data_IF_954344693627
#
_entry.id   IF_954344693627
#
_cell.length_a   1.000
_cell.length_b   1.000
_cell.length_c   1.000
_cell.angle_alpha   90.00
_cell.angle_beta   90.00
_cell.angle_gamma   90.00
#
_symmetry.space_group_name_H-M   'P 1'
#
loop_
_entity.id
_entity.type
_entity.pdbx_description
1 polymer ?
#
# COMPACT_ATOMS: atom_id res chain seq x y z
N UNK A 1 14.70 -1.38 27.49
CA UNK A 1 14.79 -2.65 27.19
C UNK A 1 13.91 -2.52 25.55
N UNK A 2 14.49 -3.01 24.56
CA UNK A 2 14.00 -2.90 23.26
C UNK A 2 12.97 -4.22 22.81
N UNK A 3 11.98 -3.73 22.81
CA UNK A 3 11.16 -4.79 22.77
C UNK A 3 11.26 -5.57 21.42
N UNK A 4 12.36 -6.05 21.12
CA UNK A 4 12.56 -6.76 19.20
C UNK A 4 11.16 -7.66 18.83
N UNK A 5 10.14 -6.86 17.82
CA UNK A 5 9.25 -8.20 17.85
C UNK A 5 9.57 -9.23 17.36
N UNK A 6 9.32 -10.29 18.25
CA UNK A 6 9.93 -11.63 17.58
C UNK A 6 9.70 -11.84 16.53
N UNK A 7 10.92 -12.23 15.46
CA UNK A 7 10.90 -13.10 14.32
C UNK A 7 9.23 -13.65 14.17
N UNK A 8 8.64 -13.63 13.15
CA UNK A 8 7.76 -14.52 13.53
C UNK A 8 8.14 -16.08 12.65
N UNK A 9 8.30 -17.19 13.62
CA UNK A 9 8.69 -18.01 13.43
C UNK A 9 7.76 -18.92 12.02
N UNK A 10 8.20 -19.48 10.99
CA UNK A 10 7.65 -20.07 10.30
C UNK A 10 6.56 -19.39 9.32
N UNK A 11 6.55 -18.10 9.03
CA UNK A 11 5.70 -17.38 7.90
C UNK A 11 6.97 -17.21 6.76
N UNK A 12 6.00 -18.08 5.39
CA UNK A 12 7.22 -18.03 4.00
C UNK A 12 7.25 -16.50 3.55
N UNK A 13 8.51 -16.03 3.32
CA UNK A 13 8.76 -14.80 2.93
C UNK A 13 7.52 -14.21 1.76
N UNK A 14 6.57 -12.95 1.77
CA UNK A 14 5.87 -12.68 0.93
C UNK A 14 6.63 -11.64 -0.17
N UNK A 15 6.20 -12.07 -1.01
CA UNK A 15 6.93 -11.07 -2.76
C UNK A 15 5.47 -10.82 -3.24
N UNK A 16 5.89 -9.19 -3.53
CA UNK A 16 4.54 -8.59 -3.81
C UNK A 16 5.21 -7.79 -5.43
N UNK A 17 3.90 -7.47 -6.24
CA UNK A 17 5.23 -6.48 -7.82
C UNK A 17 4.40 -5.35 -8.15
N UNK A 18 5.15 -3.78 -7.66
CA UNK A 18 4.81 -2.78 -7.90
C UNK A 18 4.59 -2.46 -9.37
N UNK A 19 3.79 -2.34 -10.08
CA UNK A 19 3.43 -1.71 -11.96
C UNK A 19 3.35 -0.36 -11.09
N UNK A 20 4.44 0.71 -12.34
CA UNK A 20 3.96 2.24 -12.02
C UNK A 20 3.74 2.60 -12.99
N UNK A 21 3.79 2.00 -14.65
CA UNK A 21 3.73 2.77 -16.00
C UNK A 21 3.68 1.17 -16.62
N UNK A 22 2.28 1.15 -15.83
CA UNK A 22 2.18 -0.33 -16.92
C UNK A 22 0.28 -0.22 -18.10
N UNK A 23 0.16 -0.23 -18.91
CA UNK A 23 -0.97 0.06 -19.72
C UNK A 23 -2.30 -0.85 -18.80
N UNK A 24 -3.42 -0.57 -19.01
CA UNK A 24 -4.56 -1.20 -18.92
C UNK A 24 -4.74 -2.65 -19.18
N UNK A 25 -4.17 -2.80 -20.10
CA UNK A 25 -4.37 -4.55 -20.79
C UNK A 25 -3.35 -5.58 -21.32
N UNK A 26 -2.30 -4.18 -20.93
CA UNK A 26 -0.63 -5.40 -20.37
C UNK A 26 -1.11 -5.58 -18.76
N UNK A 27 -1.68 -4.73 -17.85
CA UNK A 27 -1.49 -4.98 -15.94
C UNK A 27 -2.36 -6.13 -15.92
N UNK A 28 -3.18 -6.72 -16.55
CA UNK A 28 -4.19 -7.94 -16.25
C UNK A 28 -3.10 -9.01 -16.95
N UNK A 29 -2.53 -9.07 -17.61
CA UNK A 29 -1.70 -10.30 -18.31
C UNK A 29 -0.24 -10.17 -16.72
N UNK A 30 0.34 -9.56 -16.57
CA UNK A 30 1.47 -8.98 -15.66
C UNK A 30 0.75 -9.83 -14.16
N UNK A 31 -0.64 -9.37 -13.91
CA UNK A 31 -0.77 -9.69 -12.78
C UNK A 31 -1.37 -11.29 -12.45
N UNK A 32 -1.82 -11.92 -13.80
CA UNK A 32 -1.41 -13.53 -13.95
C UNK A 32 -0.36 -13.98 -13.56
N UNK A 33 0.64 -13.38 -14.63
CA UNK A 33 1.89 -13.66 -15.01
C UNK A 33 2.27 -14.18 -13.60
N UNK A 34 2.86 -12.75 -12.69
CA UNK A 34 2.77 -12.47 -11.43
C UNK A 34 2.42 -13.91 -10.27
N UNK A 35 1.02 -14.31 -10.56
CA UNK A 35 0.47 -14.91 -9.81
C UNK A 35 0.49 -16.24 -10.02
N UNK A 36 0.86 -16.82 -11.11
CA UNK A 36 1.77 -17.91 -11.46
C UNK A 36 3.52 -18.23 -11.01
N UNK A 37 3.77 -17.39 -11.02
CA UNK A 37 5.32 -17.09 -10.62
C UNK A 37 5.42 -17.34 -8.86
N UNK A 38 4.09 -17.28 -8.62
CA UNK A 38 3.65 -17.60 -6.79
C UNK A 38 3.96 -16.20 -6.06
N UNK A 39 3.91 -14.96 -6.62
CA UNK A 39 3.61 -13.53 -5.90
C UNK A 39 2.61 -13.41 -5.11
N UNK A 40 2.70 -12.99 -4.08
CA UNK A 40 1.87 -13.02 -2.92
C UNK A 40 0.76 -11.25 -3.73
N UNK A 41 1.38 -10.48 -4.03
CA UNK A 41 0.37 -9.68 -4.22
C UNK A 41 1.07 -8.24 -5.64
N UNK A 42 0.09 -7.52 -6.24
CA UNK A 42 0.25 -6.66 -6.95
C UNK A 42 -0.56 -5.72 -6.19
N UNK A 43 0.84 -4.30 -7.02
CA UNK A 43 0.37 -2.78 -6.54
C UNK A 43 0.59 -1.87 -7.64
N UNK A 44 -0.14 -0.82 -7.35
CA UNK A 44 -0.23 0.15 -8.05
C UNK A 44 0.17 1.35 -7.47
N UNK A 45 0.53 2.39 -8.44
CA UNK A 45 0.39 3.78 -7.70
C UNK A 45 -1.00 4.36 -7.60
N UNK A 46 -0.97 5.62 -7.36
CA UNK A 46 -2.02 6.51 -8.17
C UNK A 46 -2.05 8.22 -7.73
N UNK A 47 -2.34 8.87 -8.25
CA UNK A 47 -2.32 10.39 -8.59
C UNK A 47 -3.94 10.61 -9.30
N UNK A 48 -4.42 12.03 -8.53
CA UNK A 48 -6.07 12.09 -9.10
C UNK A 48 -6.01 13.35 -10.05
N UNK A 49 -4.64 13.76 -10.52
CA UNK A 49 -3.97 14.22 -11.46
C UNK A 49 -2.70 14.41 -11.46
N UNK A 50 -1.86 14.93 -12.51
CA UNK A 50 -0.53 15.24 -12.68
C UNK A 50 -0.33 16.79 -12.73
N UNK A 51 -0.08 18.30 -12.64
CA UNK A 51 0.11 19.34 -12.51
C UNK A 51 1.00 19.70 -13.83
N UNK A 52 0.79 20.33 -14.27
CA UNK A 52 1.90 20.67 -15.63
C UNK A 52 3.21 21.83 -15.06
N UNK A 53 3.14 22.26 -14.26
CA UNK A 53 4.23 23.14 -13.10
C UNK A 53 4.15 22.45 -11.85
N UNK A 54 4.93 21.85 -10.82
CA UNK A 54 4.90 21.00 -9.79
C UNK A 54 6.34 21.57 -8.82
N UNK A 55 5.90 22.47 -7.85
CA UNK A 55 7.15 23.02 -6.90
C UNK A 55 7.06 22.23 -5.81
N UNK A 56 5.86 21.35 -5.35
CA UNK A 56 6.49 20.59 -4.38
C UNK A 56 7.48 19.13 -4.55
N UNK A 57 8.48 19.33 -3.30
CA UNK A 57 9.51 18.49 -3.74
C UNK A 57 8.67 17.06 -3.72
N UNK A 58 9.22 16.10 -3.77
CA UNK A 58 9.41 14.49 -3.73
C UNK A 58 9.90 14.19 -2.83
N UNK A 59 9.41 13.43 -1.91
CA UNK A 59 10.13 13.47 -0.53
C UNK A 59 11.36 12.24 -0.82
N UNK A 60 11.43 11.56 -1.63
CA UNK A 60 11.84 9.97 -1.93
C UNK A 60 13.06 10.41 -2.46
N UNK A 61 13.29 11.63 -3.27
CA UNK A 61 14.51 11.98 -4.08
C UNK A 61 15.57 13.12 -3.40
N UNK A 62 16.82 12.96 -3.33
CA UNK A 62 17.73 14.09 -2.60
C UNK A 62 17.13 15.32 -3.50
N UNK A 63 17.45 15.35 -4.88
CA UNK A 63 17.12 16.39 -5.61
C UNK A 63 15.80 17.04 -5.73
N UNK A 64 14.22 15.97 -4.71
CA UNK A 64 13.17 16.83 -4.74
C UNK A 64 12.12 16.38 -6.08
N UNK A 65 12.95 15.93 -7.42
CA UNK A 65 12.41 16.13 -8.85
C UNK A 65 11.10 14.78 -8.32
N UNK A 66 9.92 15.35 -9.17
CA UNK A 66 8.61 14.40 -9.57
C UNK A 66 9.82 12.75 -10.27
N UNK A 67 9.31 11.82 -9.47
CA UNK A 67 9.77 10.19 -9.98
C UNK A 67 9.47 9.93 -11.68
N UNK A 68 8.24 10.36 -12.05
CA UNK A 68 7.80 10.69 -13.51
C UNK A 68 7.77 11.63 -14.45
N UNK A 69 8.11 11.27 -15.15
CA UNK A 69 7.46 12.74 -16.64
C UNK A 69 6.05 13.47 -16.16
N UNK A 70 5.78 14.73 -16.79
CA UNK A 70 4.84 14.93 -16.75
C UNK A 70 3.43 14.38 -17.54
N UNK A 71 4.16 13.49 -18.24
CA UNK A 71 3.07 12.74 -19.41
C UNK A 71 2.90 11.48 -19.16
N UNK A 72 2.87 11.07 -18.01
CA UNK A 72 2.76 9.46 -17.62
C UNK A 72 0.49 10.02 -17.43
N UNK A 73 0.49 8.37 -17.79
CA UNK A 73 -0.78 7.72 -17.87
C UNK A 73 -1.39 7.89 -16.96
N UNK A 74 -2.66 8.52 -16.15
CA UNK A 74 -2.74 8.22 -14.77
C UNK A 74 -4.72 7.40 -14.59
N UNK A 75 -4.67 5.87 -13.60
CA UNK A 75 -5.42 5.34 -14.33
C UNK A 75 -5.96 5.27 -13.05
N UNK A 76 -7.69 5.24 -12.80
CA UNK A 76 -8.08 4.96 -11.36
C UNK A 76 -7.58 3.38 -10.84
N UNK A 77 -7.51 3.47 -9.33
CA UNK A 77 -6.38 2.22 -8.98
C UNK A 77 -7.41 1.35 -8.94
N UNK A 78 -8.62 1.58 -8.36
CA UNK A 78 -9.63 0.57 -8.23
C UNK A 78 -10.59 0.24 -8.96
N UNK A 79 -10.43 0.58 -10.26
CA UNK A 79 -11.06 0.47 -11.74
C UNK A 79 -10.01 -0.93 -12.55
N UNK A 80 -8.71 -0.47 -12.01
CA UNK A 80 -8.05 -1.28 -12.81
C UNK A 80 -8.12 -2.58 -12.12
N UNK A 81 -7.53 -2.70 -10.79
CA UNK A 81 -8.00 -3.84 -9.58
C UNK A 81 -8.74 -4.16 -9.91
N UNK A 82 -9.98 -4.17 -10.30
CA UNK A 82 -11.42 -4.81 -10.78
C UNK A 82 -10.93 -5.37 -11.94
N UNK A 83 -10.27 -5.36 -13.13
CA UNK A 83 -9.68 -5.49 -14.14
C UNK A 83 -9.03 -7.25 -13.82
N UNK A 84 -7.79 -6.98 -12.64
CA UNK A 84 -6.89 -7.94 -12.26
C UNK A 84 -7.64 -8.82 -11.64
N UNK A 85 -8.55 -8.22 -11.04
CA UNK A 85 -9.53 -9.10 -9.68
C UNK A 85 -10.43 -10.36 -11.11
N UNK A 86 -10.52 -10.49 -11.85
CA UNK A 86 -11.20 -10.65 -12.36
C UNK A 86 -11.03 -11.78 -13.40
N UNK A 87 -9.53 -11.66 -13.02
CA UNK A 87 -8.51 -12.86 -13.94
C UNK A 87 -7.61 -13.44 -13.06
N UNK A 88 -8.06 -13.04 -12.29
CA UNK A 88 -6.77 -13.87 -11.15
C UNK A 88 -7.61 -14.08 -9.92
N UNK A 89 -7.15 -15.49 -9.04
CA UNK A 89 -7.77 -15.96 -7.65
C UNK A 89 -7.11 -15.88 -6.40
N UNK A 90 -6.09 -15.56 -5.95
CA UNK A 90 -5.01 -15.86 -5.08
C UNK A 90 -4.50 -14.45 -4.78
N UNK A 91 -3.77 -13.73 -5.94
CA UNK A 91 -2.97 -12.66 -5.64
C UNK A 91 -3.70 -11.56 -5.05
N UNK A 92 -3.03 -11.19 -4.04
CA UNK A 92 -3.28 -9.45 -3.56
C UNK A 92 -3.59 -8.43 -3.87
N UNK A 93 -4.49 -7.40 -4.30
CA UNK A 93 -4.43 -6.11 -4.59
C UNK A 93 -4.48 -5.01 -4.02
N UNK A 94 -3.34 -4.59 -4.14
CA UNK A 94 -2.89 -3.45 -3.28
C UNK A 94 -2.70 -2.12 -4.16
N UNK A 95 -3.23 -0.58 -3.13
CA UNK A 95 -2.46 0.95 -3.89
C UNK A 95 -1.00 1.12 -3.10
N UNK A 96 -0.40 1.38 -4.18
CA UNK A 96 1.23 2.01 -3.50
C UNK A 96 1.11 3.30 -3.98
N UNK A 97 0.47 4.31 -3.05
CA UNK A 97 -0.15 4.56 -2.35
C UNK A 97 -1.21 5.34 -2.71
N UNK A 98 -2.68 5.20 -1.96
CA UNK A 98 -3.97 5.75 -2.45
C UNK A 98 -3.93 7.04 -1.81
N UNK A 99 -4.01 8.24 -2.30
CA UNK A 99 -3.88 9.63 -1.80
C UNK A 99 -5.08 9.83 -1.18
N UNK A 100 -5.41 9.01 0.48
CA UNK A 100 -6.51 9.00 0.94
C UNK A 100 -7.34 10.43 1.36
N UNK A 101 -6.57 11.52 1.90
CA UNK A 101 -7.21 12.91 2.20
C UNK A 101 -7.57 13.74 1.06
N UNK A 102 -7.48 13.23 -0.59
CA UNK A 102 -8.04 13.86 -1.81
C UNK A 102 -9.44 13.02 -1.91
N UNK A 103 -9.84 12.38 -1.22
CA UNK A 103 -11.08 11.49 -1.83
C UNK A 103 -12.28 11.49 -0.69
N UNK A 104 -13.16 11.63 -1.25
CA UNK A 104 -14.24 11.11 -0.68
C UNK A 104 -14.57 10.11 -0.19
N UNK A 105 -14.96 9.56 1.63
CA UNK A 105 -15.24 8.34 2.50
C UNK A 105 -15.93 7.66 1.79
N UNK A 106 -17.10 8.07 1.38
CA UNK A 106 -17.75 7.43 0.89
C UNK A 106 -17.56 6.42 -0.46
N UNK A 107 -17.09 7.36 -1.28
CA UNK A 107 -16.95 6.87 -2.89
C UNK A 107 -15.82 5.73 -2.35
N UNK A 108 -14.52 6.24 -1.45
CA UNK A 108 -13.65 5.18 -1.42
C UNK A 108 -14.34 3.69 -0.70
N UNK A 109 -15.08 4.22 0.21
CA UNK A 109 -15.48 2.57 0.92
C UNK A 109 -16.24 2.14 0.07
N UNK A 110 -17.06 2.60 -0.87
CA UNK A 110 -17.95 2.05 -1.80
C UNK A 110 -17.20 1.05 -2.83
N UNK A 111 -16.29 1.69 -3.64
CA UNK A 111 -14.83 1.45 -3.85
C UNK A 111 -14.36 0.04 -3.63
N UNK A 112 -13.58 0.38 -2.32
CA UNK A 112 -13.00 -0.86 -1.83
C UNK A 112 -13.82 -1.74 -1.68
N UNK A 113 -15.21 -1.81 -0.61
CA UNK A 113 -16.02 -3.25 -0.23
C UNK A 113 -16.39 -3.37 -1.78
N UNK A 114 -16.64 -3.16 -2.94
CA UNK A 114 -17.34 -3.76 -3.96
C UNK A 114 -15.96 -4.56 -4.70
N UNK A 115 -14.60 -4.05 -4.65
CA UNK A 115 -13.48 -4.65 -5.30
C UNK A 115 -13.16 -6.30 -4.32
N UNK A 116 -13.57 -5.56 -2.88
CA UNK A 116 -13.21 -6.63 -1.54
C UNK A 116 -13.54 -7.96 -2.02
N UNK A 117 -14.95 -7.65 -2.25
CA UNK A 117 -16.25 -8.59 -2.24
C UNK A 117 -15.67 -9.44 -3.72
N UNK A 118 -15.66 -8.57 -4.95
CA UNK A 118 -15.34 -9.37 -6.24
C UNK A 118 -14.41 -10.19 -6.76
N UNK A 119 -13.20 -9.85 -5.62
CA UNK A 119 -12.01 -10.38 -5.21
C UNK A 119 -12.12 -11.75 -4.19
N UNK A 120 -13.14 -11.58 -3.66
CA UNK A 120 -12.99 -12.64 -2.49
C UNK A 120 -11.95 -12.31 -1.35
N UNK A 121 -12.15 -11.21 -0.61
CA UNK A 121 -11.69 -10.57 0.26
C UNK A 121 -9.65 -10.17 -0.03
N UNK A 122 -9.46 -10.11 -1.07
CA UNK A 122 -8.04 -9.95 -1.69
C UNK A 122 -7.45 -8.15 -1.78
N UNK A 123 -8.82 -7.29 -0.70
CA UNK A 123 -8.10 -5.83 -0.94
C UNK A 123 -7.41 -5.54 -0.27
N UNK A 124 -6.01 -5.08 -0.66
CA UNK A 124 -5.08 -3.82 0.65
C UNK A 124 -5.33 -2.85 0.05
N UNK A 125 -5.76 -2.07 1.32
CA UNK A 125 -6.06 -0.23 0.65
C UNK A 125 -4.68 0.21 1.75
N UNK A 126 -3.77 0.58 0.36
CA UNK A 126 -2.17 0.97 0.88
C UNK A 126 -2.74 2.73 1.01
N UNK A 127 -2.57 3.08 2.00
CA UNK A 127 -2.67 5.00 2.35
C UNK A 127 -1.33 5.78 2.27
N UNK A 128 -1.90 6.78 1.65
CA UNK A 128 -0.93 8.11 2.00
C UNK A 128 -1.42 9.32 2.04
N UNK A 129 -0.93 9.76 2.36
CA UNK A 129 -0.97 11.41 2.89
C UNK A 129 -0.94 12.41 1.80
N UNK A 130 -0.09 12.03 0.31
CA UNK A 130 -0.29 12.41 -0.52
C UNK A 130 1.29 13.15 0.04
N UNK A 131 2.20 14.06 -1.53
CA UNK A 131 2.86 14.91 -1.32
C UNK A 131 3.35 16.44 -2.08
N UNK A 132 1.89 16.26 -3.23
CA UNK A 132 1.93 17.60 -3.91
C UNK A 132 0.99 18.15 -4.05
N UNK A 133 1.43 19.38 -3.27
CA UNK A 133 0.49 20.34 -2.82
C UNK A 133 -0.70 20.74 -4.07
N UNK A 134 -0.11 20.54 -4.92
CA UNK A 134 -0.54 21.32 -6.56
C UNK A 134 -1.94 20.48 -6.42
N UNK A 135 -2.02 18.98 -6.61
CA UNK A 135 -2.85 18.40 -6.49
C UNK A 135 -4.11 19.08 -5.84
N UNK A 136 -3.84 18.84 -4.28
CA UNK A 136 -4.40 19.10 -3.27
C UNK A 136 -5.24 20.47 -3.53
N UNK A 137 -4.37 21.66 -4.32
CA UNK A 137 -5.20 22.78 -4.67
C UNK A 137 -5.98 22.53 -5.90
N UNK A 138 -5.72 22.02 -6.99
CA UNK A 138 -6.91 21.31 -7.87
C UNK A 138 -8.02 20.72 -7.00
N UNK A 139 -7.69 19.65 -6.37
CA UNK A 139 -9.29 19.14 -5.61
C UNK A 139 -9.59 19.94 -5.29
N UNK A 140 -9.84 21.44 -4.60
CA UNK A 140 -10.29 22.29 -3.68
C UNK A 140 -9.33 22.04 -1.72
N UNK A 141 -8.87 21.33 -1.91
CA UNK A 141 -8.14 20.64 -0.38
C UNK A 141 -6.83 21.65 0.14
N UNK A 142 -7.20 22.23 1.34
CA UNK A 142 -5.90 22.56 1.90
C UNK A 142 -4.82 21.50 2.27
N UNK A 143 -4.05 21.47 1.35
CA UNK A 143 -2.64 20.64 1.89
C UNK A 143 -2.70 20.59 3.20
N UNK A 144 -2.20 21.48 4.20
CA UNK A 144 -1.79 21.39 5.52
C UNK A 144 -2.83 20.73 6.62
N UNK A 145 -3.95 20.35 6.07
CA UNK A 145 -5.49 19.67 6.49
C UNK A 145 -4.96 18.09 6.48
N UNK A 146 -4.12 17.67 5.39
CA UNK A 146 -4.44 16.54 4.67
C UNK A 146 -4.06 15.00 6.22
N UNK A 147 -3.09 15.00 6.59
CA UNK A 147 -2.87 14.60 8.08
C UNK A 147 -4.09 14.30 9.00
N UNK A 148 -4.50 15.25 9.25
CA UNK A 148 -6.15 15.35 10.35
C UNK A 148 -7.55 14.87 9.59
N UNK A 149 -7.18 15.37 8.15
CA UNK A 149 -8.75 14.38 7.52
C UNK A 149 -8.25 12.94 7.29
N UNK A 150 -7.13 12.30 7.03
CA UNK A 150 -6.29 11.29 6.74
C UNK A 150 -6.68 10.33 8.12
N UNK A 151 -6.54 11.13 9.14
CA UNK A 151 -6.46 10.60 10.26
C UNK A 151 -8.74 10.35 11.14
N UNK A 152 -9.13 11.50 10.69
CA UNK A 152 -10.16 11.13 10.27
C UNK A 152 -11.25 10.32 9.93
N UNK A 153 -10.65 10.06 8.44
CA UNK A 153 -11.48 9.56 7.18
C UNK A 153 -10.96 6.99 7.68
N UNK A 154 -9.79 7.74 7.90
CA UNK A 154 -9.85 6.26 8.44
C UNK A 154 -10.77 5.62 9.70
N UNK A 155 -11.08 5.74 10.81
CA UNK A 155 -12.32 5.18 11.42
C UNK A 155 -13.52 5.41 10.83
N UNK A 156 -13.87 6.07 10.07
CA UNK A 156 -14.85 6.29 9.23
C UNK A 156 -14.94 5.15 8.49
N UNK A 157 -14.02 4.72 7.63
CA UNK A 157 -14.11 3.63 6.82
C UNK A 157 -14.17 2.57 7.54
N UNK A 158 -13.59 2.35 8.60
CA UNK A 158 -13.35 0.79 9.47
C UNK A 158 -15.27 0.58 10.13
N UNK A 159 -15.72 2.05 10.54
CA UNK A 159 -17.36 2.15 10.79
C UNK A 159 -18.25 1.67 9.84
N UNK A 160 -18.07 2.03 8.67
CA UNK A 160 -18.78 1.85 7.22
C UNK A 160 -18.74 0.38 6.97
N UNK A 161 -17.68 -0.02 7.25
CA UNK A 161 -17.53 -1.58 6.94
C UNK A 161 -17.59 -2.87 7.78
N UNK A 162 -17.56 -2.11 8.93
CA UNK A 162 -18.51 -2.57 9.89
C UNK A 162 -19.44 -2.75 10.72
N UNK A 163 -20.11 -1.56 10.74
CA UNK A 163 -21.20 -1.37 12.01
C UNK A 163 -22.46 -1.58 10.95
N UNK A 164 -23.67 -1.66 11.72
CA UNK A 164 -25.06 -1.30 11.33
C UNK A 164 -25.04 -0.24 10.62
N UNK A 165 -25.36 0.89 11.29
CA UNK A 165 -25.14 2.46 11.38
C UNK A 165 -24.07 3.00 10.96
N UNK A 166 -23.64 3.67 11.01
CA UNK A 166 -22.30 4.67 10.64
C UNK A 166 -22.80 6.69 11.08
N UNK A 167 -22.31 6.93 11.59
CA UNK A 167 -22.26 8.59 11.71
C UNK A 167 -21.49 8.76 12.05
N UNK A 168 -20.87 10.33 11.70
CA UNK A 168 -19.85 11.30 12.15
C UNK A 168 -20.19 12.44 12.49
N UNK A 169 -19.32 13.13 13.51
CA UNK A 169 -19.55 14.80 13.31
C UNK A 169 -18.07 15.51 13.49
N UNK A 170 -17.18 14.71 12.46
CA UNK A 170 -15.69 15.41 12.68
C UNK A 170 -15.49 16.42 11.51
N UNK A 171 -14.83 17.35 11.71
CA UNK A 171 -14.30 18.65 11.12
C UNK A 171 -14.07 18.29 9.68
N UNK A 172 -13.77 17.21 9.03
CA UNK A 172 -13.65 17.10 7.88
C UNK A 172 -14.62 16.03 7.37
N UNK A 173 -15.53 15.01 8.12
CA UNK A 173 -16.18 14.04 7.57
C UNK A 173 -17.51 14.38 8.35
N UNK A 174 -18.64 14.77 7.66
CA UNK A 174 -19.91 14.88 8.82
C UNK A 174 -20.84 13.58 7.95
N UNK A 175 -21.29 12.81 8.54
CA UNK A 175 -22.27 11.70 8.36
C UNK A 175 -23.74 11.74 9.10
N UNK A 176 -24.63 11.90 8.72
CA UNK A 176 -25.69 11.72 9.85
C UNK A 176 -25.92 10.24 10.00
N UNK A 177 -26.80 9.28 10.41
CA UNK A 177 -26.74 8.01 10.31
C UNK A 177 -26.88 7.10 9.20
N UNK A 178 -26.48 6.57 8.84
CA UNK A 178 -26.63 5.65 7.48
C UNK A 178 -26.56 4.18 7.32
N UNK A 179 -26.75 3.65 6.68
CA UNK A 179 -26.27 2.02 6.08
C UNK A 179 -25.17 1.95 5.04
N UNK A 180 -24.67 1.29 5.17
CA UNK A 180 -23.50 1.07 4.51
C UNK A 180 -23.55 -0.46 4.15
N UNK A 181 -24.17 -0.99 2.59
CA UNK A 181 -24.39 -2.06 2.55
C UNK A 181 -23.82 -2.21 1.05
N UNK A 182 -23.12 -3.77 0.36
CA UNK A 182 -22.77 -4.81 1.42
C UNK A 182 -21.98 -4.54 2.04
N UNK A 183 -21.65 -5.18 3.01
CA UNK A 183 -19.47 -5.01 3.78
C UNK A 183 -19.17 -5.82 2.82
N UNK A 184 -17.55 -5.26 3.14
CA UNK A 184 -16.29 -5.82 2.76
C UNK A 184 -16.36 -7.09 3.53
N UNK A 185 -15.85 -8.58 2.13
CA UNK A 185 -16.21 -9.46 4.06
C UNK A 185 -15.54 -9.83 4.84
N UNK A 186 -14.09 -8.87 4.82
CA UNK A 186 -13.35 -8.94 6.18
C UNK A 186 -13.60 -7.84 6.85
N UNK A 187 -14.74 -7.08 6.66
CA UNK A 187 -15.43 -5.81 7.42
C UNK A 187 -14.27 -4.89 8.02
N UNK A 188 -13.89 -4.73 9.25
CA UNK A 188 -13.44 -3.50 9.70
C UNK A 188 -11.89 -3.95 9.83
N UNK A 189 -11.64 -5.65 9.31
CA UNK A 189 -10.27 -5.97 9.44
C UNK A 189 -9.74 -6.22 8.36
N UNK A 190 -10.46 -5.56 6.98
CA UNK A 190 -9.71 -5.07 5.76
C UNK A 190 -8.39 -4.46 5.59
N UNK A 191 -7.41 -4.83 5.35
CA UNK A 191 -5.97 -4.49 5.52
C UNK A 191 -6.09 -2.79 5.30
N UNK A 192 -5.24 -2.02 5.98
CA UNK A 192 -5.28 -0.44 5.73
C UNK A 192 -3.64 -0.62 6.01
N UNK A 193 -2.59 -0.14 5.14
CA UNK A 193 -1.53 -0.09 5.27
C UNK A 193 -0.84 1.22 4.60
N UNK A 194 0.03 1.80 5.67
CA UNK A 194 0.24 3.04 5.53
C UNK A 194 1.58 3.18 5.07
N UNK A 195 1.83 4.22 4.01
CA UNK A 195 3.43 4.44 3.38
C UNK A 195 3.79 6.39 4.26
N UNK A 196 4.79 6.66 3.87
CA UNK A 196 5.63 7.34 4.74
C UNK A 196 6.81 7.05 5.71
N UNK A 197 7.90 7.93 5.13
CA UNK A 197 9.13 7.72 6.22
C UNK A 197 9.36 8.25 7.54
N UNK A 198 8.59 9.55 7.40
CA UNK A 198 8.46 10.22 8.56
C UNK A 198 8.23 9.42 9.57
N UNK A 199 8.66 10.55 11.00
CA UNK A 199 8.01 9.79 12.39
C UNK A 199 6.78 9.88 12.45
N UNK A 200 5.94 11.09 12.30
CA UNK A 200 4.52 10.79 12.17
C UNK A 200 3.95 10.21 11.41
N UNK A 201 4.37 9.26 10.31
CA UNK A 201 4.04 8.66 9.23
C UNK A 201 4.23 6.81 9.99
N UNK A 202 5.29 6.70 10.39
CA UNK A 202 5.01 5.42 11.54
C UNK A 202 4.22 5.44 12.37
N UNK A 203 4.02 6.69 12.97
CA UNK A 203 3.21 6.53 14.24
C UNK A 203 1.65 6.42 13.89
N UNK A 204 1.86 7.36 12.44
CA UNK A 204 0.45 6.98 12.25
C UNK A 204 -0.01 5.78 11.61
N UNK A 205 0.80 5.14 11.23
CA UNK A 205 0.88 3.52 10.53
C UNK A 205 0.70 2.64 11.93
N UNK A 206 1.42 2.86 12.80
CA UNK A 206 1.02 2.16 14.24
C UNK A 206 -0.46 2.42 15.00
N UNK A 207 -0.65 3.78 14.90
CA UNK A 207 -2.10 3.71 15.73
C UNK A 207 -3.20 3.38 14.80
N UNK A 208 -3.07 3.46 13.35
CA UNK A 208 -4.72 3.72 12.99
C UNK A 208 -4.31 2.37 11.82
N UNK A 209 -2.75 1.96 11.10
CA UNK A 209 -2.96 0.85 10.25
C UNK A 209 -3.03 -0.57 10.37
N UNK A 210 -2.92 -1.37 9.31
CA UNK A 210 -2.32 -3.10 9.72
C UNK A 210 -0.97 -3.48 9.21
N UNK A 211 -0.20 -2.35 9.12
CA UNK A 211 1.12 -2.58 8.03
C UNK A 211 1.85 -1.04 8.12
N UNK A 212 2.86 -1.59 7.60
CA UNK A 212 3.32 -0.25 6.95
C UNK A 212 4.19 -0.66 5.58
N UNK A 213 4.33 0.48 4.68
CA UNK A 213 5.09 0.64 3.35
C UNK A 213 6.14 1.26 3.34
N UNK A 214 7.17 0.72 3.35
CA UNK A 214 8.48 1.69 3.66
C UNK A 214 8.84 1.67 2.02
N UNK A 215 9.71 2.74 1.66
CA UNK A 215 10.49 2.80 0.11
C UNK A 215 12.06 2.96 0.18
N UNK A 216 12.49 2.27 -0.76
CA UNK A 216 13.83 1.92 -1.02
C UNK A 216 14.80 2.19 0.48
N UNK A 217 13.90 0.64 1.37
CA UNK A 217 15.57 0.39 2.64
C UNK A 217 16.69 -0.55 2.37
N UNK A 218 17.48 -0.50 2.93
CA UNK A 218 18.35 -1.47 3.27
C UNK A 218 17.97 -2.96 4.15
N UNK A 219 18.25 -3.71 4.20
CA UNK A 219 17.66 -4.89 5.21
C UNK A 219 18.29 -3.96 6.83
N UNK A 220 19.20 -2.94 7.01
CA UNK A 220 19.71 -2.67 8.18
C UNK A 220 18.68 -1.39 8.86
N UNK A 221 18.15 -0.32 7.96
CA UNK A 221 17.38 0.30 7.93
C UNK A 221 16.04 0.02 7.96
N UNK A 222 15.38 -0.89 7.59
CA UNK A 222 14.91 -2.34 7.64
C UNK A 222 14.39 -2.44 9.31
N UNK A 223 15.67 -3.20 9.89
CA UNK A 223 15.89 -3.60 11.02
C UNK A 223 15.29 -2.33 12.04
N UNK A 224 15.71 -0.96 11.82
CA UNK A 224 15.35 0.29 12.74
C UNK A 224 14.20 0.51 12.76
N UNK A 225 13.26 1.05 11.60
CA UNK A 225 12.07 1.13 11.24
C UNK A 225 11.14 0.05 11.74
N UNK A 226 11.35 -1.46 11.79
CA UNK A 226 10.69 -1.91 12.90
C UNK A 226 10.98 -2.09 14.00
N UNK A 227 11.87 -1.61 14.76
CA UNK A 227 11.99 -1.68 15.95
C UNK A 227 11.29 -0.61 16.39
N UNK A 228 11.49 0.82 15.71
CA UNK A 228 10.70 1.80 15.79
C UNK A 228 9.21 2.24 15.79
N UNK A 229 8.66 1.09 14.99
CA UNK A 229 7.34 1.07 14.77
C UNK A 229 6.62 -0.38 16.03
N UNK A 230 7.40 -1.20 16.03
CA UNK A 230 7.06 -2.19 17.58
C UNK A 230 6.98 -1.36 18.51
N UNK A 231 7.93 -0.82 18.89
CA UNK A 231 7.94 0.69 20.24
C UNK A 231 6.68 1.42 19.75
N UNK A 232 6.00 1.71 19.09
CA UNK A 232 4.76 2.56 18.48
C UNK A 232 3.63 1.65 18.89
N UNK A 233 3.47 0.93 18.32
CA UNK A 233 2.67 -0.27 18.50
C UNK A 233 1.90 -0.72 20.15
N UNK A 234 3.64 -0.71 20.99
CA UNK A 234 3.07 -1.06 22.12
C UNK A 234 2.83 0.17 22.83
N UNK A 235 3.19 1.27 22.46
CA UNK A 235 3.03 2.91 22.60
C UNK A 235 1.20 2.93 22.80
N UNK A 236 0.76 2.49 21.73
CA UNK A 236 -1.11 2.43 21.13
C UNK A 236 -1.47 1.10 21.69
N UNK A 237 -0.85 0.55 22.60
CA UNK A 237 -1.71 -0.76 23.63
C UNK A 237 -2.06 -1.79 22.23
N UNK A 238 -1.18 -1.80 21.21
CA UNK A 238 -1.79 -2.95 20.39
C UNK A 238 -0.28 -3.69 19.73
N UNK A 239 0.80 -4.09 20.48
CA UNK A 239 1.62 -4.91 20.37
C UNK A 239 1.53 -6.22 19.61
N UNK A 240 0.42 -6.48 20.13
CA UNK A 240 0.17 -8.06 19.77
C UNK A 240 -0.68 -8.09 18.78
N UNK A 241 -1.21 -7.32 18.20
CA UNK A 241 -2.25 -7.30 16.73
C UNK A 241 -0.98 -7.77 15.71
N UNK A 242 -1.79 -8.17 14.24
CA UNK A 242 -1.23 -8.10 12.94
C UNK A 242 -0.28 -7.07 12.51
N UNK A 243 0.36 -6.83 12.52
CA UNK A 243 0.92 -5.49 11.90
C UNK A 243 2.00 -5.81 10.71
N UNK A 244 1.93 -5.94 9.44
CA UNK A 244 2.59 -5.92 8.12
C UNK A 244 3.59 -5.53 7.88
N UNK A 245 4.98 -5.17 7.57
CA UNK A 245 5.99 -4.75 6.99
C UNK A 245 6.30 -4.66 5.76
N UNK A 246 5.77 -3.97 4.97
CA UNK A 246 6.41 -4.53 3.53
C UNK A 246 7.19 -2.99 2.98
N UNK A 247 8.31 -3.43 2.40
CA UNK A 247 9.54 -2.62 1.39
C UNK A 247 9.59 -3.04 0.44
N UNK A 248 9.76 -1.92 -0.32
CA UNK A 248 10.25 -1.70 -1.97
C UNK A 248 11.44 -2.22 -2.27
N UNK A 249 11.26 -2.73 -3.55
CA UNK A 249 12.90 -3.51 -3.76
C UNK A 249 13.13 -3.20 -5.20
N UNK A 250 14.30 -2.58 -5.73
CA UNK A 250 14.73 -2.70 -7.18
C UNK A 250 14.50 -3.92 -7.89
N UNK A 251 13.69 -3.87 -8.93
CA UNK A 251 13.97 -5.61 -9.96
C UNK A 251 15.21 -6.03 -10.00
N UNK A 252 16.26 -5.03 -10.28
CA UNK A 252 17.42 -5.48 -10.82
C UNK A 252 18.33 -5.80 -9.43
N UNK A 253 17.56 -5.53 -8.26
CA UNK A 253 18.27 -5.90 -6.84
C UNK A 253 18.16 -7.06 -6.11
N UNK A 254 16.55 -7.71 -7.18
CA UNK A 254 15.93 -8.79 -5.98
C UNK A 254 16.54 -10.21 -6.87
N UNK A 255 17.01 -10.88 -5.60
CA UNK A 255 17.72 -12.01 -4.89
C UNK A 255 17.26 -13.01 -4.33
N UNK A 256 17.81 -13.88 -4.12
CA UNK A 256 16.74 -14.91 -2.72
C UNK A 256 17.94 -14.44 -1.55
N UNK A 257 19.38 -13.98 -1.25
CA UNK A 257 19.55 -13.67 -0.29
C UNK A 257 18.94 -12.48 0.06
N UNK A 258 18.50 -11.46 -0.93
CA UNK A 258 17.89 -9.90 -0.54
C UNK A 258 16.50 -10.47 -0.26
N UNK A 259 15.55 -11.19 -0.66
CA UNK A 259 14.50 -11.70 0.39
C UNK A 259 14.94 -12.18 1.23
N UNK A 260 15.96 -13.19 1.69
CA UNK A 260 16.53 -13.70 3.42
C UNK A 260 16.45 -12.67 3.78
N UNK A 261 17.63 -11.70 3.52
CA UNK A 261 18.27 -10.26 4.61
C UNK A 261 16.87 -9.73 4.43
N UNK A 262 16.08 -9.23 3.83
CA UNK A 262 15.09 -8.65 4.37
C UNK A 262 13.64 -9.18 5.12
N UNK A 263 13.47 -10.59 4.86
CA UNK A 263 12.81 -10.84 6.11
C UNK A 263 13.73 -11.11 7.48
N UNK A 264 14.83 -11.59 7.39
CA UNK A 264 15.78 -11.95 8.36
C UNK A 264 15.69 -10.04 9.07
N UNK A 265 15.56 -8.95 8.78
CA UNK A 265 15.42 -8.02 8.64
C UNK A 265 14.02 -7.17 9.78
N UNK A 266 12.82 -8.34 9.90
CA UNK A 266 11.28 -8.04 10.05
C UNK A 266 10.77 -7.46 8.96
N UNK A 267 10.94 -7.83 7.59
CA UNK A 267 9.89 -7.37 6.38
C UNK A 267 9.62 -8.66 6.43
N UNK A 268 7.82 -8.66 6.50
CA UNK A 268 6.74 -9.67 6.38
C UNK A 268 6.54 -9.56 4.64
N UNK A 269 6.93 -8.81 3.79
CA UNK A 269 6.94 -9.01 2.64
C UNK A 269 7.63 -7.91 1.79
N UNK A 270 8.64 -8.50 0.40
CA UNK A 270 8.85 -7.35 -0.69
C UNK A 270 8.28 -6.95 -1.51
N UNK A 271 8.27 -5.62 -1.86
CA UNK A 271 7.08 -5.35 -3.16
C UNK A 271 8.34 -4.80 -4.34
N UNK A 272 8.80 -5.87 -5.33
CA UNK A 272 9.84 -5.41 -6.09
C UNK A 272 9.42 -4.28 -7.38
N UNK A 273 9.72 -3.20 -7.70
CA UNK A 273 9.29 -2.46 -8.31
C UNK A 273 10.08 -1.39 -8.54
N UNK A 274 10.13 -0.56 -9.58
CA UNK A 274 11.07 0.78 -9.49
C UNK A 274 9.66 1.67 -10.75
N UNK A 275 9.88 3.18 -10.17
CA UNK A 275 8.83 3.97 -10.59
C UNK A 275 9.53 4.16 -12.68
N UNK A 276 10.41 3.69 -12.75
CA UNK A 276 11.02 4.14 -14.20
C UNK A 276 11.45 2.24 -14.92
N UNK A 277 11.02 1.66 -14.11
CA UNK A 277 11.22 0.27 -14.43
C UNK A 277 10.59 -0.36 -15.88
N UNK A 278 11.15 -0.31 -17.31
CA UNK A 278 10.33 -0.04 -18.71
C UNK A 278 9.87 -1.82 -18.40
N UNK A 279 8.25 -1.74 -19.19
CA UNK A 279 8.10 -3.03 -18.96
C UNK A 279 8.89 -4.25 -19.74
N UNK A 280 9.47 -4.30 -20.46
CA UNK A 280 10.24 -5.45 -21.05
C UNK A 280 11.32 -6.22 -20.24
N UNK A 281 11.46 -5.20 -19.17
CA UNK A 281 12.19 -6.25 -17.68
C UNK A 281 11.67 -7.05 -17.30
N UNK A 282 10.22 -6.87 -17.21
CA UNK A 282 8.80 -7.64 -16.08
C UNK A 282 9.38 -9.32 -16.50
N UNK A 283 9.45 -9.97 -17.98
CA UNK A 283 9.37 -11.20 -18.06
C UNK A 283 10.39 -11.67 -17.29
N UNK A 284 12.12 -11.42 -17.38
CA UNK A 284 12.75 -11.63 -16.78
C UNK A 284 12.80 -11.59 -15.34
N UNK A 285 12.07 -10.77 -14.70
CA UNK A 285 12.31 -10.74 -13.23
C UNK A 285 10.76 -11.53 -12.92
N UNK A 286 10.32 -11.61 -13.68
CA UNK A 286 9.12 -12.79 -12.85
C UNK A 286 9.80 -14.09 -13.17
N UNK A 287 10.52 -14.04 -14.48
CA UNK A 287 10.96 -15.48 -14.06
C UNK A 287 11.81 -15.95 -13.03
N UNK A 288 12.67 -14.81 -12.92
CA UNK A 288 13.70 -15.13 -11.64
C UNK A 288 12.84 -14.82 -10.01
N UNK A 289 11.74 -14.21 -10.06
CA UNK A 289 11.04 -14.82 -8.67
C UNK A 289 10.20 -16.04 -8.89
N UNK A 290 9.93 -16.63 -9.86
CA UNK A 290 9.40 -17.66 -9.86
C UNK A 290 10.32 -18.83 -9.37
N UNK A 291 12.03 -18.82 -9.56
CA UNK A 291 12.74 -19.54 -8.94
C UNK A 291 12.84 -19.00 -7.97
N UNK A 292 12.94 -17.78 -7.58
CA UNK A 292 13.36 -17.62 -6.06
C UNK A 292 12.75 -18.30 -5.30
N UNK A 293 10.88 -18.05 -5.39
CA UNK A 293 10.21 -17.95 -4.21
C UNK A 293 9.98 -19.99 -4.35
N UNK A 294 10.66 -20.61 -5.36
CA UNK A 294 10.36 -22.16 -5.14
C UNK A 294 11.82 -22.82 -4.37
N UNK A 295 12.92 -22.05 -4.11
CA UNK A 295 14.26 -22.23 -3.12
C UNK A 295 13.45 -22.75 -2.25
N UNK A 296 14.16 -23.72 -1.44
CA UNK A 296 14.10 -24.68 -0.21
C UNK A 296 14.23 -23.52 0.73
N UNK A 297 15.34 -22.50 0.69
CA UNK A 297 15.74 -21.47 1.70
C UNK A 297 14.25 -20.80 1.95
N UNK A 298 13.72 -20.47 1.37
CA UNK A 298 12.30 -19.76 1.59
C UNK A 298 11.52 -20.62 2.04
N UNK A 299 11.41 -21.91 2.22
CA UNK A 299 10.32 -22.50 2.36
C UNK A 299 10.00 -23.26 3.69
#
# INVERSE_FOLDING_TARGET
>A
MVVLRPVRPYSKPKVGIWLSVVEPDQLVGFAQDAELAGCDSVWVPEHLIWPDVIRSKYPYRDDGAPPVPSAVNLYDPWVLLGGVASKTTTIRLGTCVYVLPLRDPLVTARAVATLDILSGGRVILGAGLGWMAEEFAAAGIDFRTRAARCDEIVPVLRSLWSNEITSSNGRFVKLPPVHFNPKPPRGAKLPIVFGGESEHALRRAARLGNGWLGTWHTPESTRDVVARIGSYLAEYGRGDEDFEITVMVSPREVTEQVVVDFYQAGADRICVGSPRAPLRVWPEVLEKLGTVLQSPALR
#
